data_IF_866309395486
#
_entry.id   IF_866309395486
#
_cell.length_a   1.000
_cell.length_b   1.000
_cell.length_c   1.000
_cell.angle_alpha   90.00
_cell.angle_beta   90.00
_cell.angle_gamma   90.00
#
_symmetry.space_group_name_H-M   'P 1'
#
loop_
_entity.id
_entity.type
_entity.pdbx_description
1 polymer ?
#
# COMPACT_ATOMS: atom_id res chain seq x y z
N UNK A 1 13.72 -0.54 12.45
CA UNK A 1 13.11 0.43 11.99
C UNK A 1 13.17 0.50 10.30
N UNK A 2 13.61 -0.33 9.61
CA UNK A 2 14.07 -0.68 8.31
C UNK A 2 12.56 -0.68 7.81
N UNK A 3 11.97 -1.67 8.38
CA UNK A 3 10.47 -2.40 7.81
C UNK A 3 9.63 -1.07 7.34
N UNK A 4 9.45 -0.25 8.69
CA UNK A 4 8.70 0.93 8.60
C UNK A 4 9.05 1.99 7.23
N UNK A 5 10.09 2.04 7.42
CA UNK A 5 10.25 2.72 6.64
C UNK A 5 10.04 2.48 4.79
N UNK A 6 10.63 1.11 4.60
CA UNK A 6 10.35 0.17 3.30
C UNK A 6 8.77 -0.15 3.05
N UNK A 7 7.60 0.01 4.10
CA UNK A 7 6.44 0.12 4.15
C UNK A 7 5.93 1.54 3.69
N UNK A 8 6.41 2.62 4.48
CA UNK A 8 6.35 3.87 3.82
C UNK A 8 6.64 4.36 2.45
N UNK A 9 8.19 4.31 1.96
CA UNK A 9 8.48 4.23 0.33
C UNK A 9 7.44 3.60 -0.27
N UNK A 10 6.86 2.34 0.00
CA UNK A 10 6.14 1.55 -1.02
C UNK A 10 4.56 2.60 -1.17
N UNK A 11 4.19 2.48 -0.25
CA UNK A 11 3.30 3.20 0.56
C UNK A 11 3.30 4.35 -0.32
N UNK A 12 4.18 5.01 -0.24
CA UNK A 12 4.19 6.67 -1.47
C UNK A 12 4.33 6.21 -2.65
N UNK A 13 5.14 5.34 -3.31
CA UNK A 13 5.07 4.72 -4.34
C UNK A 13 3.94 4.90 -5.41
N UNK A 14 2.91 3.54 -4.83
CA UNK A 14 1.69 3.23 -4.59
C UNK A 14 0.64 4.38 -4.72
N UNK A 15 0.96 5.74 -4.32
CA UNK A 15 0.06 6.99 -3.72
C UNK A 15 -1.02 6.77 -3.27
N UNK A 16 -0.86 5.92 -2.01
CA UNK A 16 -1.75 5.86 -1.01
C UNK A 16 -1.84 6.38 0.07
N UNK A 17 -2.94 6.74 0.38
CA UNK A 17 -3.27 7.52 2.23
C UNK A 17 -3.35 6.24 3.15
N UNK A 18 -2.49 6.75 4.26
CA UNK A 18 -2.20 6.00 5.36
C UNK A 18 -3.41 5.04 5.91
N UNK A 19 -4.72 6.20 5.75
CA UNK A 19 -5.89 6.00 6.19
C UNK A 19 -6.76 4.19 4.93
N UNK A 20 -6.42 4.52 3.65
CA UNK A 20 -6.28 3.32 2.33
C UNK A 20 -5.63 2.26 3.06
N UNK A 21 -4.23 2.46 3.20
CA UNK A 21 -3.68 0.97 3.39
C UNK A 21 -4.11 0.64 4.73
N UNK A 22 -4.27 1.57 6.09
CA UNK A 22 -4.59 0.59 7.35
C UNK A 22 -5.86 -0.05 6.82
N UNK A 23 -7.04 0.50 6.25
CA UNK A 23 -8.55 -0.08 5.82
C UNK A 23 -7.97 -1.30 4.89
N UNK A 24 -7.40 -1.22 4.15
CA UNK A 24 -7.13 -2.55 3.25
C UNK A 24 -6.31 -3.61 3.86
N UNK A 25 -5.53 -3.32 4.92
CA UNK A 25 -4.98 -4.01 5.94
C UNK A 25 -5.75 -4.42 6.84
N UNK A 26 -6.81 -4.36 7.41
CA UNK A 26 -7.83 -4.50 8.26
C UNK A 26 -6.77 -3.80 10.00
N UNK A 27 -6.24 -2.98 9.59
CA UNK A 27 -5.83 -2.15 10.75
C UNK A 27 -6.24 -0.79 11.58
N UNK A 28 -6.57 -0.72 12.37
CA UNK A 28 -7.13 0.41 13.15
C UNK A 28 -5.91 1.90 12.93
N UNK A 29 -6.24 2.81 12.54
CA UNK A 29 -5.84 3.89 12.02
C UNK A 29 -4.64 4.22 13.37
N UNK A 30 -5.26 4.33 14.33
CA UNK A 30 -4.36 4.77 15.72
C UNK A 30 -3.68 4.27 16.03
N UNK A 31 -3.54 2.46 15.59
CA UNK A 31 -2.34 1.62 15.97
C UNK A 31 -1.08 1.85 15.18
N UNK A 32 -1.55 2.19 13.49
CA UNK A 32 -0.47 2.84 12.89
C UNK A 32 0.45 3.99 12.84
N UNK A 33 -0.66 5.07 13.38
CA UNK A 33 -0.07 6.35 14.01
C UNK A 33 0.82 6.03 15.44
N UNK A 34 0.43 5.64 16.00
CA UNK A 34 1.07 5.12 17.55
C UNK A 34 2.31 4.65 17.23
N UNK A 35 2.57 3.32 15.93
CA UNK A 35 3.94 2.69 15.48
C UNK A 35 4.97 3.76 15.00
N UNK A 36 3.92 5.06 14.17
CA UNK A 36 5.12 5.80 13.04
C UNK A 36 5.60 7.04 14.10
N UNK A 37 4.91 7.05 14.94
CA UNK A 37 5.42 8.06 16.25
C UNK A 37 6.58 7.17 17.38
N UNK A 38 6.56 6.06 16.94
CA UNK A 38 7.40 5.63 17.93
C UNK A 38 7.31 5.25 19.38
N UNK A 39 5.85 4.82 19.82
CA UNK A 39 5.10 4.69 20.61
C UNK A 39 4.79 3.24 21.01
N UNK A 40 4.63 2.45 19.92
CA UNK A 40 4.10 1.05 19.59
C UNK A 40 5.57 0.44 18.60
N UNK A 41 5.74 -0.30 19.26
CA UNK A 41 6.86 -1.36 18.50
C UNK A 41 6.14 -1.90 17.18
N UNK A 42 6.54 -1.62 15.88
CA UNK A 42 5.57 -3.02 14.98
C UNK A 42 5.94 -4.34 14.89
N UNK A 43 4.62 -4.92 15.52
CA UNK A 43 4.76 -6.42 15.32
C UNK A 43 4.95 -7.16 14.04
N UNK A 44 5.31 -8.59 13.84
CA UNK A 44 5.58 -9.27 12.70
C UNK A 44 4.16 -9.23 11.58
N UNK A 45 3.46 -9.80 12.58
CA UNK A 45 1.96 -9.56 11.63
C UNK A 45 0.75 -8.91 11.18
N UNK A 46 1.34 -7.50 11.81
CA UNK A 46 1.33 -5.91 11.20
C UNK A 46 1.85 -5.95 10.50
N UNK A 47 3.21 -5.65 10.55
CA UNK A 47 3.82 -5.93 8.87
C UNK A 47 3.74 -6.52 7.70
N UNK A 48 3.21 -7.63 7.76
CA UNK A 48 2.73 -8.56 6.93
C UNK A 48 1.68 -8.26 6.25
N UNK A 49 0.40 -7.39 7.50
CA UNK A 49 -0.81 -7.24 6.49
C UNK A 49 -0.30 -6.45 5.65
N UNK A 50 0.49 -4.91 6.22
CA UNK A 50 0.48 -3.94 5.76
C UNK A 50 1.66 -3.82 4.73
N UNK A 51 2.12 -5.51 4.69
CA UNK A 51 2.92 -5.46 3.34
C UNK A 51 1.90 -6.41 2.17
N UNK A 52 0.83 -7.07 2.56
CA UNK A 52 0.35 -7.77 1.52
C UNK A 52 -0.90 -7.10 0.71
N UNK A 53 -1.47 -6.15 1.43
CA UNK A 53 -2.14 -4.73 1.60
C UNK A 53 -1.39 -3.96 0.22
N UNK A 54 -0.43 -3.75 0.73
CA UNK A 54 0.49 -2.76 -0.37
C UNK A 54 0.08 -3.70 -1.94
N UNK A 55 1.15 -4.85 -1.58
CA UNK A 55 1.04 -5.91 -2.61
C UNK A 55 -0.58 -5.69 -3.43
N UNK A 56 -1.30 -5.57 -2.59
CA UNK A 56 -2.68 -6.23 -3.62
C UNK A 56 -2.88 -4.52 -4.47
N UNK A 57 -2.73 -3.25 -3.42
CA UNK A 57 -2.93 -2.46 -4.52
C UNK A 57 -2.30 -1.87 -5.31
N UNK A 58 -0.59 -2.31 -5.76
CA UNK A 58 0.37 -2.12 -6.65
C UNK A 58 -0.49 -2.89 -7.59
N UNK A 59 -0.79 -4.18 -7.33
CA UNK A 59 -1.69 -5.23 -8.40
C UNK A 59 -2.39 -5.06 -9.51
N UNK A 60 -3.39 -4.03 -8.50
CA UNK A 60 -4.75 -3.63 -8.95
C UNK A 60 -4.35 -2.33 -9.58
N UNK A 61 -3.26 -1.60 -9.44
CA UNK A 61 -2.64 -0.85 -10.62
C UNK A 61 -2.27 -0.75 -11.42
N UNK A 62 -1.06 -2.03 -11.38
CA UNK A 62 -0.58 -2.49 -12.46
C UNK A 62 -1.81 -2.98 -13.69
N UNK A 63 -2.58 -3.59 -12.77
CA UNK A 63 -3.94 -4.08 -13.92
C UNK A 63 -4.30 -3.18 -14.45
N UNK A 64 -4.77 -2.18 -13.84
CA UNK A 64 -5.48 -1.07 -13.98
C UNK A 64 -4.76 -0.44 -15.35
N UNK A 65 -3.45 -0.19 -15.23
CA UNK A 65 -2.45 0.52 -16.40
C UNK A 65 -2.36 -0.40 -17.35
N UNK A 66 -2.36 -1.73 -17.50
CA UNK A 66 -2.07 -2.76 -18.26
C UNK A 66 -3.27 -2.78 -18.89
N UNK A 67 -4.84 -2.29 -18.89
CA UNK A 67 -6.21 -2.55 -19.16
C UNK A 67 -6.78 -1.16 -19.96
N UNK A 68 -5.95 0.31 -19.50
CA UNK A 68 -5.96 1.63 -19.88
C UNK A 68 -4.83 1.39 -21.54
N UNK A 69 -3.92 0.38 -21.13
CA UNK A 69 -3.04 0.27 -22.47
C UNK A 69 -3.33 -0.36 -23.88
N UNK A 70 -3.98 -1.19 -22.99
CA UNK A 70 -5.00 -2.34 -23.90
C UNK A 70 -5.98 -1.94 -24.58
N UNK A 71 -6.92 -0.43 -24.22
CA UNK A 71 -7.95 0.49 -24.79
C UNK A 71 -7.03 1.57 -25.67
N UNK A 72 -6.18 2.34 -25.49
CA UNK A 72 -5.60 2.83 -26.14
C UNK A 72 -5.07 2.70 -27.59
N UNK A 73 -4.93 1.11 -27.16
CA UNK A 73 -4.11 0.68 -28.75
C UNK A 73 -4.87 0.39 -29.97
N UNK A 74 -6.49 0.81 -29.37
CA UNK A 74 -7.49 0.27 -30.36
C UNK A 74 -7.60 1.12 -30.80
N UNK A 75 -7.66 2.21 -31.18
CA UNK A 75 -8.11 3.69 -32.01
C UNK A 75 -7.24 4.14 -32.90
N UNK A 76 -6.30 3.53 -33.77
CA UNK A 76 -5.54 3.82 -35.10
C UNK A 76 -5.59 2.78 -36.23
N UNK A 77 -7.15 2.60 -36.85
CA UNK A 77 -6.99 1.81 -38.11
C UNK A 77 -8.09 2.48 -38.61
#
# INVERSE_FOLDING_TARGET
>A
MAILDEIEAARSRVGVTNRALCARAGLAEHKYSKIKAGFLTLDQETADKLIDALSRIEHENSVRVARARSIGAGRAA
#
